data_IF_764375356958
#
_entry.id   IF_764375356958
#
_cell.length_a   1.000
_cell.length_b   1.000
_cell.length_c   1.000
_cell.angle_alpha   90.00
_cell.angle_beta   90.00
_cell.angle_gamma   90.00
#
_symmetry.space_group_name_H-M   'P 1'
#
loop_
_entity.id
_entity.type
_entity.pdbx_description
1 polymer ?
#
# COMPACT_ATOMS: atom_id res chain seq x y z
N UNK A 1 12.26 11.32 11.75
CA UNK A 1 12.84 9.51 12.25
C UNK A 1 12.51 8.63 11.42
N UNK A 2 12.91 7.79 11.18
CA UNK A 2 12.69 6.57 10.15
C UNK A 2 11.29 5.43 10.78
N UNK A 3 10.28 5.71 9.65
CA UNK A 3 9.21 4.63 10.07
C UNK A 3 9.47 3.35 10.74
N UNK A 4 8.78 2.63 12.06
CA UNK A 4 9.73 1.87 12.41
C UNK A 4 9.43 0.56 12.32
N UNK A 5 10.03 -0.48 12.20
CA UNK A 5 9.71 -1.87 11.58
C UNK A 5 9.36 -2.57 13.03
N UNK A 6 8.06 -3.08 13.35
CA UNK A 6 7.44 -3.82 14.24
C UNK A 6 7.41 -5.57 13.60
N UNK A 7 8.05 -6.55 14.64
CA UNK A 7 7.78 -7.57 14.61
C UNK A 7 6.71 -8.28 15.58
N UNK A 8 5.40 -8.87 14.72
CA UNK A 8 5.00 -9.02 15.38
C UNK A 8 4.46 -10.33 15.90
N UNK A 9 4.38 -11.34 17.20
CA UNK A 9 4.97 -12.60 17.34
C UNK A 9 2.93 -12.88 16.98
N UNK A 10 3.09 -14.10 17.31
CA UNK A 10 1.36 -14.68 16.70
C UNK A 10 0.00 -14.03 17.47
N UNK A 11 1.03 -14.36 19.04
CA UNK A 11 0.04 -14.08 20.31
C UNK A 11 -0.73 -12.88 20.53
N UNK A 12 0.44 -11.67 19.75
CA UNK A 12 0.14 -10.34 19.95
C UNK A 12 1.01 -9.37 20.19
N UNK A 13 0.49 -8.29 20.67
CA UNK A 13 1.52 -7.28 21.52
C UNK A 13 2.26 -7.90 22.67
N UNK A 14 3.47 -7.54 23.04
CA UNK A 14 3.66 -7.67 24.10
C UNK A 14 3.14 -7.11 25.12
N UNK A 15 2.90 -7.64 27.04
CA UNK A 15 2.55 -6.75 27.65
C UNK A 15 3.22 -5.66 28.15
N UNK A 16 2.82 -4.37 27.85
CA UNK A 16 3.43 -3.41 28.10
C UNK A 16 3.94 -2.37 26.94
N UNK A 17 3.91 -3.10 25.74
CA UNK A 17 3.64 -2.41 23.98
C UNK A 17 2.71 -1.53 23.30
N UNK A 18 2.81 -0.71 22.63
CA UNK A 18 2.11 0.43 22.48
C UNK A 18 0.65 -1.08 21.54
N UNK A 19 -0.62 -0.44 21.56
CA UNK A 19 -1.26 -1.55 20.62
C UNK A 19 -0.75 -1.49 19.10
N UNK A 20 -0.89 -2.58 18.57
CA UNK A 20 -0.90 -2.29 17.31
C UNK A 20 -1.41 -1.86 16.12
N UNK A 21 -2.83 -1.43 16.37
CA UNK A 21 -3.40 -0.09 15.94
C UNK A 21 -2.43 1.26 16.45
N UNK A 22 -1.93 1.31 17.57
CA UNK A 22 -1.75 2.91 17.68
C UNK A 22 -0.01 3.00 16.93
N UNK A 23 0.45 1.74 16.83
CA UNK A 23 1.66 1.39 16.00
C UNK A 23 1.45 2.03 14.71
N UNK A 24 0.87 1.24 14.24
CA UNK A 24 0.36 1.16 12.59
C UNK A 24 0.14 2.96 12.36
N UNK A 25 -1.54 3.66 13.16
CA UNK A 25 -1.36 5.22 12.74
C UNK A 25 -0.27 5.97 12.92
N UNK A 26 0.81 5.47 14.04
CA UNK A 26 1.79 6.39 14.08
C UNK A 26 2.72 5.79 12.68
N UNK A 27 2.45 5.62 11.83
CA UNK A 27 3.33 5.04 10.69
C UNK A 27 4.50 3.63 10.48
N UNK A 28 4.09 2.72 12.18
CA UNK A 28 5.01 1.22 11.79
C UNK A 28 4.68 0.42 10.50
N UNK A 29 5.44 0.33 10.33
CA UNK A 29 5.24 -1.37 8.80
C UNK A 29 5.23 -2.82 10.62
N UNK A 30 3.68 -3.23 10.52
CA UNK A 30 3.91 -4.21 11.28
C UNK A 30 4.03 -5.84 10.35
N UNK A 31 5.03 -6.58 11.24
CA UNK A 31 5.72 -7.54 10.26
C UNK A 31 4.92 -9.05 11.03
N UNK A 32 4.23 -10.17 10.03
CA UNK A 32 4.43 -11.09 11.16
C UNK A 32 4.46 -12.22 10.56
N UNK A 33 5.10 -12.93 11.08
CA UNK A 33 5.56 -14.24 10.81
C UNK A 33 5.56 -15.52 10.78
N UNK A 34 4.82 -15.73 11.61
CA UNK A 34 4.10 -17.13 11.53
C UNK A 34 2.09 -17.28 11.36
N UNK A 35 2.35 -16.25 10.53
CA UNK A 35 0.97 -16.18 9.88
C UNK A 35 0.83 -17.43 8.90
N UNK A 36 0.25 -18.91 8.78
CA UNK A 36 -0.10 -19.53 7.80
C UNK A 36 -0.92 -18.95 6.56
N UNK A 37 -0.63 -19.35 5.21
CA UNK A 37 -1.34 -19.03 4.01
C UNK A 37 -0.84 -20.41 3.32
N UNK A 38 -1.32 -21.72 3.16
CA UNK A 38 -0.55 -22.98 2.71
C UNK A 38 -0.74 -22.89 1.31
N UNK A 39 -0.19 -23.33 0.35
CA UNK A 39 -0.49 -23.76 -1.02
C UNK A 39 -0.99 -24.66 -1.85
N UNK A 40 -2.02 -24.73 -2.20
CA UNK A 40 -2.30 -26.65 -2.36
C UNK A 40 -1.45 -26.87 -3.72
N UNK A 41 -1.30 -28.20 -3.97
CA UNK A 41 -0.11 -28.85 -4.95
C UNK A 41 -0.41 -27.96 -5.95
N UNK A 42 -1.93 -27.81 -6.60
CA UNK A 42 -1.92 -26.97 -8.10
C UNK A 42 -1.30 -24.92 -7.76
N UNK A 43 -1.62 -24.81 -6.60
CA UNK A 43 -1.70 -23.58 -6.30
C UNK A 43 0.52 -23.31 -6.39
N UNK A 44 0.76 -24.13 -6.28
CA UNK A 44 2.58 -24.10 -5.90
C UNK A 44 3.17 -23.50 -7.77
N UNK A 45 2.45 -23.97 -8.56
CA UNK A 45 2.37 -23.61 -9.86
C UNK A 45 2.42 -21.77 -10.32
N UNK A 46 1.71 -21.10 -9.78
CA UNK A 46 1.73 -19.62 -9.41
C UNK A 46 3.15 -19.00 -9.07
N UNK A 47 3.93 -19.81 -8.46
CA UNK A 47 5.28 -19.52 -8.17
C UNK A 47 6.40 -19.80 -9.02
N UNK A 48 5.71 -21.01 -9.86
CA UNK A 48 7.45 -21.78 -11.13
C UNK A 48 7.82 -20.18 -11.89
N UNK A 49 6.34 -20.16 -12.61
CA UNK A 49 6.14 -19.14 -13.96
C UNK A 49 5.15 -17.64 -13.88
N UNK A 50 5.18 -16.70 -14.06
CA UNK A 50 4.45 -15.79 -13.89
C UNK A 50 3.65 -15.86 -14.95
N UNK A 51 2.24 -15.85 -14.11
CA UNK A 51 0.66 -16.15 -14.31
C UNK A 51 0.10 -14.98 -14.60
N UNK A 52 0.68 -14.04 -15.75
CA UNK A 52 0.46 -12.65 -16.02
C UNK A 52 0.02 -12.65 -17.53
N UNK A 53 -0.65 -12.06 -18.04
CA UNK A 53 -0.62 -11.69 -19.74
C UNK A 53 0.22 -10.79 -20.37
N UNK A 54 1.12 -9.97 -19.64
CA UNK A 54 2.20 -8.64 -19.65
C UNK A 54 1.80 -7.99 -20.30
N UNK A 55 0.51 -7.68 -20.49
CA UNK A 55 -0.42 -6.33 -21.02
C UNK A 55 -0.87 -5.31 -19.66
N UNK A 56 -1.21 -6.02 -18.35
CA UNK A 56 -1.11 -5.25 -17.32
C UNK A 56 -0.35 -5.55 -16.84
N UNK A 57 0.27 -3.94 -15.38
CA UNK A 57 1.22 -4.46 -14.61
C UNK A 57 0.90 -5.07 -14.09
N UNK A 58 0.08 -5.77 -13.19
CA UNK A 58 -0.53 -6.92 -12.25
C UNK A 58 -1.80 -7.34 -12.70
N UNK A 59 -1.87 -8.89 -12.10
CA UNK A 59 -2.96 -9.81 -11.77
C UNK A 59 -3.99 -9.35 -10.52
N UNK A 60 -5.22 -8.86 -11.23
CA UNK A 60 -5.92 -8.42 -9.22
C UNK A 60 -7.35 -9.11 -10.12
N UNK A 61 -8.02 -9.06 -8.80
CA UNK A 61 -9.27 -9.00 -8.73
C UNK A 61 -10.13 -7.91 -8.15
N UNK A 62 -11.13 -7.40 -8.70
CA UNK A 62 -11.59 -6.54 -8.56
C UNK A 62 -13.63 -6.95 -8.29
N UNK A 63 -14.54 -5.80 -7.56
CA UNK A 63 -15.56 -5.87 -7.08
C UNK A 63 -16.34 -7.35 -6.43
N UNK A 64 -17.44 -6.90 -6.43
CA UNK A 64 -18.13 -8.25 -5.72
C UNK A 64 -18.12 -9.50 -6.06
N UNK A 65 -18.09 -9.72 -7.18
CA UNK A 65 -17.81 -10.43 -8.41
C UNK A 65 -16.16 -11.15 -8.30
N UNK A 66 -15.12 -10.71 -7.82
CA UNK A 66 -14.14 -11.04 -7.76
C UNK A 66 -13.45 -11.49 -8.92
N UNK A 67 -13.95 -10.64 -10.09
CA UNK A 67 -13.26 -10.79 -11.56
C UNK A 67 -12.32 -10.61 -11.65
N UNK A 68 -11.56 -11.51 -12.15
CA UNK A 68 -9.94 -12.03 -12.63
C UNK A 68 -10.09 -10.94 -14.09
N UNK A 69 -8.61 -10.19 -13.48
CA UNK A 69 -7.95 -9.15 -14.90
C UNK A 69 -6.06 -9.55 -14.64
N UNK A 70 -5.76 -9.39 -15.92
CA UNK A 70 -4.23 -9.33 -16.22
C UNK A 70 -3.66 -10.98 -16.35
N UNK A 71 -4.57 -11.84 -15.89
CA UNK A 71 -4.01 -13.36 -16.01
C UNK A 71 -4.33 -14.00 -17.28
N UNK A 72 -2.99 -14.54 -17.02
CA UNK A 72 -2.81 -15.93 -18.30
C UNK A 72 -2.84 -17.19 -18.20
N UNK A 73 -2.84 -18.34 -18.81
CA UNK A 73 -2.84 -19.85 -18.74
C UNK A 73 -4.47 -20.20 -18.92
N UNK A 74 -4.55 -21.47 -18.70
CA UNK A 74 -5.90 -22.10 -19.00
C UNK A 74 -7.04 -21.30 -18.62
N UNK A 75 -8.68 -21.45 -18.82
CA UNK A 75 -9.88 -21.30 -17.65
C UNK A 75 -9.57 -21.82 -16.47
N UNK A 76 -8.85 -22.73 -16.51
CA UNK A 76 -8.70 -23.62 -14.65
C UNK A 76 -7.62 -23.39 -14.32
N UNK A 77 -6.57 -22.73 -14.78
CA UNK A 77 -5.31 -22.20 -14.25
C UNK A 77 -5.87 -20.26 -14.01
N UNK A 78 -6.64 -19.97 -14.48
CA UNK A 78 -6.96 -18.79 -14.32
C UNK A 78 -8.37 -18.74 -13.14
N UNK A 79 -8.90 -19.42 -13.12
CA UNK A 79 -9.91 -19.84 -11.93
C UNK A 79 -9.30 -20.35 -10.59
N UNK A 80 -8.65 -21.43 -10.52
CA UNK A 80 -7.30 -21.41 -9.58
C UNK A 80 -6.71 -20.24 -8.66
N UNK A 81 -6.56 -19.20 -10.03
CA UNK A 81 -5.96 -17.91 -9.12
C UNK A 81 -6.85 -17.46 -8.81
N UNK A 82 -8.03 -17.47 -9.35
CA UNK A 82 -9.17 -16.54 -8.45
C UNK A 82 -9.07 -16.62 -7.03
N UNK A 83 -9.57 -18.47 -7.41
CA UNK A 83 -9.88 -18.55 -5.57
C UNK A 83 -8.38 -18.16 -5.02
N UNK A 84 -7.30 -18.39 -5.15
CA UNK A 84 -6.11 -17.75 -4.65
C UNK A 84 -6.33 -16.55 -4.15
N UNK A 85 -6.58 -15.69 -4.64
CA UNK A 85 -7.09 -14.39 -4.67
C UNK A 85 -8.21 -13.91 -3.93
N UNK A 86 -9.22 -14.74 -3.86
CA UNK A 86 -10.28 -14.67 -2.74
C UNK A 86 -10.07 -15.69 -1.70
N UNK A 87 -8.89 -16.29 -1.42
CA UNK A 87 -8.76 -16.95 0.07
C UNK A 87 -7.58 -15.99 0.66
N UNK A 88 -7.06 -15.12 -0.16
CA UNK A 88 -5.47 -13.81 0.39
C UNK A 88 -6.59 -13.06 0.86
N UNK A 89 -7.79 -12.61 0.29
CA UNK A 89 -8.85 -11.67 0.91
C UNK A 89 -9.27 -12.16 2.08
N UNK A 90 -9.56 -12.96 1.94
CA UNK A 90 -10.15 -13.37 3.37
C UNK A 90 -9.22 -13.75 4.66
N UNK A 91 -8.52 -14.15 4.37
CA UNK A 91 -7.05 -14.19 5.23
C UNK A 91 -6.62 -12.60 5.84
N UNK A 92 -6.17 -11.68 4.54
CA UNK A 92 -6.43 -10.80 4.97
C UNK A 92 -7.06 -9.54 6.36
N UNK A 93 -8.80 -10.05 5.82
CA UNK A 93 -9.73 -10.03 6.68
C UNK A 93 -9.62 -10.40 8.25
N UNK A 94 -9.12 -11.56 8.46
CA UNK A 94 -9.09 -12.26 9.76
C UNK A 94 -7.75 -12.01 10.55
N UNK A 95 -6.77 -11.68 9.64
CA UNK A 95 -5.68 -10.95 10.22
C UNK A 95 -5.85 -9.62 11.07
N UNK A 96 -6.59 -8.84 9.85
CA UNK A 96 -7.41 -7.37 10.61
C UNK A 96 -8.08 -7.72 12.05
N UNK A 97 -9.13 -8.58 11.83
CA UNK A 97 -10.16 -9.19 12.99
C UNK A 97 -9.07 -9.61 14.62
N UNK A 98 -8.10 -10.21 13.58
CA UNK A 98 -7.31 -10.74 15.61
C UNK A 98 -6.35 -9.89 15.75
N UNK A 99 -5.51 -9.31 14.86
CA UNK A 99 -4.91 -7.91 15.21
C UNK A 99 -4.98 -7.04 15.60
N UNK A 100 -6.24 -6.34 14.88
CA UNK A 100 -6.17 -5.02 14.87
C UNK A 100 -8.12 -4.63 15.19
N UNK A 101 -8.17 -5.09 16.13
CA UNK A 101 -9.56 -5.17 16.63
C UNK A 101 -10.76 -4.05 16.70
N UNK A 102 -10.04 -2.77 16.43
CA UNK A 102 -10.42 -1.67 16.38
C UNK A 102 -10.50 -0.85 14.85
N UNK A 103 -10.57 -2.02 14.33
CA UNK A 103 -10.82 -1.78 12.69
C UNK A 103 -11.87 -2.43 11.93
N UNK A 104 -12.27 -4.31 12.96
CA UNK A 104 -12.97 -4.97 12.47
C UNK A 104 -14.63 -4.42 12.41
N UNK A 105 -15.03 -4.84 11.27
CA UNK A 105 -16.07 -4.63 10.81
C UNK A 105 -16.20 -2.45 10.00
N UNK A 106 -14.98 -2.08 10.00
CA UNK A 106 -15.43 -0.99 9.85
C UNK A 106 -14.17 -0.75 8.63
N UNK A 107 -13.61 -1.04 8.42
CA UNK A 107 -12.54 -1.77 6.83
C UNK A 107 -13.33 -2.43 5.90
N UNK A 108 -13.22 -1.70 4.57
CA UNK A 108 -13.75 -2.01 3.19
C UNK A 108 -13.11 -2.22 2.33
N UNK A 109 -12.88 -3.90 2.27
CA UNK A 109 -11.92 -4.45 1.52
C UNK A 109 -12.41 -4.21 -0.02
N UNK A 110 -10.90 -3.84 -0.63
CA UNK A 110 -10.86 -3.67 -2.18
C UNK A 110 -10.20 -4.49 -3.19
N UNK A 111 -9.45 -4.19 -4.11
CA UNK A 111 -8.83 -4.84 -4.83
C UNK A 111 -7.76 -6.03 -3.96
N UNK A 112 -7.55 -7.20 -4.28
CA UNK A 112 -6.65 -8.14 -4.44
C UNK A 112 -5.49 -7.91 -5.22
N UNK A 113 -4.35 -8.47 -5.16
CA UNK A 113 -3.34 -8.07 -6.35
C UNK A 113 -2.55 -9.39 -6.64
N UNK A 114 -2.28 -9.69 -7.22
CA UNK A 114 -0.93 -10.92 -7.39
C UNK A 114 0.15 -10.10 -7.87
N UNK A 115 1.38 -10.09 -7.92
CA UNK A 115 2.66 -9.57 -8.42
C UNK A 115 3.39 -10.36 -8.87
N UNK A 116 3.63 -11.19 -9.88
CA UNK A 116 4.51 -12.60 -9.98
C UNK A 116 5.95 -12.04 -10.73
N UNK A 117 5.85 -10.96 -10.95
CA UNK A 117 6.91 -10.40 -11.79
C UNK A 117 8.22 -10.18 -10.53
N UNK A 118 9.72 -10.01 -10.79
CA UNK A 118 10.65 -8.97 -10.25
C UNK A 118 10.06 -7.80 -10.17
N UNK A 119 10.31 -6.66 -8.86
CA UNK A 119 10.39 -5.69 -9.01
C UNK A 119 10.97 -4.58 -10.14
N UNK A 120 10.36 -4.32 -10.98
CA UNK A 120 10.72 -4.32 -12.38
C UNK A 120 11.49 -2.80 -12.65
N UNK A 121 12.59 -3.13 -12.77
CA UNK A 121 13.59 -2.30 -13.47
C UNK A 121 13.64 -1.70 -14.78
N UNK A 122 12.01 -1.96 -15.78
CA UNK A 122 11.75 -1.38 -16.76
C UNK A 122 12.09 0.40 -16.90
N UNK A 123 12.03 0.53 -17.83
CA UNK A 123 12.21 2.05 -18.06
C UNK A 123 10.89 2.57 -17.93
N UNK A 124 9.91 2.29 -16.48
CA UNK A 124 8.73 2.96 -16.68
C UNK A 124 8.78 4.62 -16.50
N UNK A 125 7.96 5.54 -16.58
CA UNK A 125 8.44 6.47 -16.22
C UNK A 125 8.03 6.80 -15.07
N UNK A 126 9.20 7.87 -14.12
CA UNK A 126 9.60 8.01 -12.75
C UNK A 126 7.99 8.32 -12.07
N UNK A 127 7.62 8.68 -12.48
CA UNK A 127 6.10 8.74 -11.84
C UNK A 127 5.71 7.03 -11.51
N UNK A 128 5.86 6.26 -12.73
CA UNK A 128 5.20 5.01 -12.02
C UNK A 128 6.24 3.62 -11.83
N UNK A 129 7.71 4.39 -11.22
CA UNK A 129 8.99 3.51 -10.77
C UNK A 129 8.45 3.83 -9.10
N UNK A 130 8.02 2.34 -8.90
CA UNK A 130 8.19 2.05 -7.64
C UNK A 130 9.00 1.67 -6.93
N UNK A 131 10.31 2.07 -7.49
CA UNK A 131 11.43 1.72 -6.93
C UNK A 131 11.83 3.19 -5.71
N UNK A 132 11.40 3.84 -6.35
CA UNK A 132 11.75 5.53 -5.81
C UNK A 132 10.59 5.42 -4.43
N UNK A 133 11.47 6.11 -3.20
CA UNK A 133 10.78 6.21 -2.10
C UNK A 133 8.96 7.24 -2.13
N UNK A 134 8.00 6.57 -1.88
CA UNK A 134 6.64 7.62 -2.21
C UNK A 134 5.67 7.15 -0.90
N UNK A 135 4.64 8.11 -0.76
CA UNK A 135 3.46 7.64 -0.23
C UNK A 135 2.53 7.31 -1.39
N UNK A 136 1.30 6.33 -1.16
CA UNK A 136 0.22 6.08 -2.08
C UNK A 136 -0.65 7.00 -2.41
N UNK A 137 -0.70 8.06 -3.59
CA UNK A 137 -1.68 8.14 -3.92
C UNK A 137 -1.83 7.77 -5.40
N UNK A 138 -3.06 8.14 -5.99
CA UNK A 138 -3.81 7.43 -7.04
C UNK A 138 -4.06 8.64 -7.67
N UNK A 139 -3.58 9.07 -9.13
CA UNK A 139 -4.48 10.08 -9.40
C UNK A 139 -5.62 10.03 -10.73
N UNK A 140 -6.31 9.15 -10.71
CA UNK A 140 -7.16 8.12 -11.26
C UNK A 140 -8.88 7.80 -10.32
N UNK A 141 -7.86 8.14 -9.12
CA UNK A 141 -9.15 7.29 -7.84
C UNK A 141 -9.00 7.86 -6.34
N UNK A 142 -9.14 9.29 -6.10
CA UNK A 142 -9.39 10.38 -5.32
C UNK A 142 -9.74 9.20 -4.30
N UNK A 143 -8.99 9.84 -2.84
CA UNK A 143 -9.43 8.75 -1.74
C UNK A 143 -10.71 9.48 -0.92
N UNK A 144 -10.33 11.16 -0.44
CA UNK A 144 -11.26 11.30 0.33
C UNK A 144 -10.54 11.35 1.72
N UNK A 145 -11.88 11.46 2.57
CA UNK A 145 -11.86 11.18 3.88
C UNK A 145 -11.31 9.66 3.83
N UNK A 146 -10.57 8.65 3.42
CA UNK A 146 -10.13 7.16 3.41
C UNK A 146 -8.98 7.33 3.78
N UNK A 147 -8.19 5.92 4.56
CA UNK A 147 -7.10 5.77 4.51
C UNK A 147 -6.90 4.62 4.14
N UNK A 148 -5.35 4.53 3.11
CA UNK A 148 -4.89 3.12 2.47
C UNK A 148 -4.23 2.17 3.64
N UNK A 149 -4.78 1.00 4.00
CA UNK A 149 -4.38 -0.40 4.51
C UNK A 149 -3.83 -1.04 3.61
N UNK A 150 -2.91 -1.39 3.66
CA UNK A 150 -2.26 -2.82 2.65
C UNK A 150 -1.78 -3.73 3.50
N UNK A 151 -2.18 -4.85 3.35
CA UNK A 151 -1.31 -5.99 3.46
C UNK A 151 -0.75 -6.86 2.54
N UNK A 152 1.06 -7.20 2.25
CA UNK A 152 1.43 -7.79 1.97
C UNK A 152 1.67 -8.71 2.64
N UNK A 153 2.04 -10.25 1.38
CA UNK A 153 2.70 -11.05 1.95
C UNK A 153 3.71 -11.67 0.43
N UNK A 154 4.80 -11.93 1.27
CA UNK A 154 5.79 -12.63 0.09
C UNK A 154 5.48 -13.84 0.05
N UNK A 155 5.38 -14.41 -0.94
CA UNK A 155 5.07 -16.02 -1.57
C UNK A 155 6.12 -16.56 -2.39
N UNK A 156 7.29 -16.11 -2.06
CA UNK A 156 8.31 -16.36 -3.27
C UNK A 156 9.10 -17.96 -2.82
N UNK A 157 8.86 -19.11 -3.51
CA UNK A 157 9.44 -19.90 -3.55
C UNK A 157 11.01 -20.40 -3.18
N UNK A 158 11.94 -19.47 -3.34
CA UNK A 158 12.98 -19.82 -3.16
C UNK A 158 14.17 -19.29 -2.51
N UNK A 159 13.32 -18.75 -1.04
CA UNK A 159 13.99 -18.07 -0.03
C UNK A 159 14.64 -16.67 -0.93
N UNK A 160 14.00 -15.85 -1.70
CA UNK A 160 14.06 -14.39 -1.84
C UNK A 160 13.37 -13.53 -1.28
N UNK A 161 14.19 -12.82 -0.35
CA UNK A 161 12.79 -11.75 0.09
C UNK A 161 12.70 -10.32 -0.61
N UNK A 162 11.63 -9.90 -0.39
CA UNK A 162 10.91 -8.62 -0.69
C UNK A 162 11.65 -7.41 -0.12
N UNK A 163 12.75 -6.78 -0.98
CA UNK A 163 13.62 -5.48 -0.74
C UNK A 163 12.53 -4.44 -0.57
N UNK A 164 12.16 -3.79 0.75
CA UNK A 164 12.10 -2.57 0.60
C UNK A 164 12.86 -1.66 1.42
N UNK A 165 12.48 -0.25 0.88
CA UNK A 165 13.18 1.11 1.63
C UNK A 165 11.94 1.25 2.23
N UNK A 166 12.42 1.94 3.60
CA UNK A 166 11.51 2.47 4.43
C UNK A 166 11.86 4.06 4.75
N UNK A 167 11.44 4.85 4.43
CA UNK A 167 11.66 6.52 4.75
C UNK A 167 11.22 6.78 6.07
N UNK A 168 11.51 7.94 6.06
CA UNK A 168 11.37 9.13 7.65
C UNK A 168 9.83 9.12 7.61
N UNK A 169 9.23 9.70 8.95
CA UNK A 169 8.50 9.80 8.98
C UNK A 169 7.36 11.05 8.07
N UNK A 170 5.87 10.60 8.04
CA UNK A 170 5.59 11.75 6.92
C UNK A 170 5.28 12.69 7.71
N UNK A 171 5.13 13.63 8.98
CA UNK A 171 5.02 14.73 8.80
C UNK A 171 6.53 15.50 8.45
N UNK A 172 7.94 14.90 9.04
CA UNK A 172 8.69 15.53 8.43
C UNK A 172 9.53 15.59 7.12
N UNK A 173 8.28 14.60 6.28
CA UNK A 173 8.42 14.30 4.86
C UNK A 173 7.63 15.77 4.42
N UNK A 174 6.77 15.75 4.84
CA UNK A 174 5.94 16.91 4.36
C UNK A 174 6.35 18.54 4.75
N UNK A 175 7.14 18.00 5.94
CA UNK A 175 8.02 19.62 6.24
C UNK A 175 8.38 20.21 5.16
N UNK A 176 9.50 19.19 5.00
CA UNK A 176 10.39 19.39 4.00
C UNK A 176 9.71 19.99 2.19
N UNK A 177 8.80 19.18 1.83
CA UNK A 177 8.28 19.12 0.45
C UNK A 177 7.07 19.87 0.28
N UNK A 178 6.37 20.55 1.28
CA UNK A 178 4.56 21.59 1.03
C UNK A 178 5.12 22.62 0.72
N UNK A 179 6.14 23.45 1.07
CA UNK A 179 6.41 24.47 0.39
C UNK A 179 6.75 24.49 -0.90
N UNK A 180 7.25 23.48 -1.28
CA UNK A 180 7.58 23.79 -3.17
C UNK A 180 6.30 22.86 -3.70
N UNK A 181 5.05 22.34 -3.13
CA UNK A 181 4.06 21.94 -3.96
C UNK A 181 3.55 23.14 -4.32
N UNK A 182 2.89 22.79 -5.88
CA UNK A 182 1.95 23.86 -6.52
C UNK A 182 0.50 23.91 -5.37
N UNK A 183 -0.02 24.94 -5.86
CA UNK A 183 -1.06 25.48 -4.86
C UNK A 183 -2.51 24.73 -5.42
N UNK A 184 -3.43 24.32 -4.36
CA UNK A 184 -4.75 23.83 -5.35
C UNK A 184 -5.53 24.88 -5.74
N UNK A 185 -6.21 24.71 -6.79
CA UNK A 185 -7.16 25.62 -7.59
C UNK A 185 -8.39 24.79 -8.11
N UNK A 186 -9.73 24.84 -7.04
CA UNK A 186 -11.19 24.72 -7.26
C UNK A 186 -11.48 24.39 -8.80
N UNK A 187 -11.41 25.14 -9.29
CA UNK A 187 -11.59 25.19 -11.44
C UNK A 187 -10.82 24.30 -11.56
N UNK A 188 -9.56 24.27 -11.59
CA UNK A 188 -9.16 22.92 -12.57
C UNK A 188 -9.35 21.95 -12.03
N UNK A 189 -9.49 21.60 -10.67
CA UNK A 189 -10.14 20.29 -10.52
C UNK A 189 -11.46 19.64 -10.48
N UNK A 190 -12.47 20.92 -11.07
CA UNK A 190 -13.60 20.67 -11.29
C UNK A 190 -13.69 20.42 -12.60
N UNK A 191 -12.66 21.05 -13.57
CA UNK A 191 -12.61 20.89 -15.22
C UNK A 191 -11.58 19.92 -15.64
N UNK A 192 -10.98 19.13 -14.54
CA UNK A 192 -10.26 17.90 -15.09
C UNK A 192 -11.17 16.45 -14.10
N UNK A 193 -12.07 16.77 -13.53
CA UNK A 193 -13.47 15.56 -13.69
C UNK A 193 -14.25 15.82 -14.50
N UNK A 194 -14.76 17.36 -14.97
CA UNK A 194 -16.06 17.24 -16.42
C UNK A 194 -15.47 16.94 -16.79
N UNK A 195 -14.38 16.55 -17.59
CA UNK A 195 -13.33 15.92 -18.57
C UNK A 195 -13.35 14.56 -18.56
N UNK A 196 -13.65 13.70 -17.38
CA UNK A 196 -13.69 12.53 -16.81
C UNK A 196 -12.09 11.84 -16.79
N UNK A 197 -11.07 12.81 -17.00
CA UNK A 197 -9.46 12.96 -16.69
C UNK A 197 -9.42 11.70 -15.00
N UNK A 198 -10.36 12.52 -14.22
CA UNK A 198 -10.82 11.68 -13.21
C UNK A 198 -11.62 10.97 -13.15
N UNK A 199 -11.48 10.04 -12.01
CA UNK A 199 -13.33 9.09 -12.15
C UNK A 199 -14.24 10.47 -11.29
N UNK A 200 -13.45 11.40 -9.66
CA UNK A 200 -14.90 11.80 -9.16
C UNK A 200 -13.49 13.19 -9.44
N UNK A 201 -14.30 14.48 -8.62
CA UNK A 201 -14.07 15.36 -8.05
C UNK A 201 -12.52 15.62 -7.31
N UNK A 202 -11.32 15.96 -7.35
CA UNK A 202 -9.98 15.72 -6.96
C UNK A 202 -10.33 16.66 -5.35
N UNK A 203 -10.03 16.07 -4.29
CA UNK A 203 -9.97 17.38 -2.74
C UNK A 203 -8.79 17.64 -3.29
N UNK A 204 -8.58 18.85 -2.30
CA UNK A 204 -7.18 19.32 -1.72
C UNK A 204 -6.54 18.86 -1.18
N UNK A 205 -6.82 18.11 -0.27
CA UNK A 205 -5.78 16.86 0.22
C UNK A 205 -5.32 15.65 -1.02
N UNK A 206 -6.23 14.97 -2.12
CA UNK A 206 -5.85 14.03 -2.77
C UNK A 206 -4.56 15.22 -4.00
N UNK A 207 -4.69 16.10 -3.75
CA UNK A 207 -3.73 17.08 -4.95
C UNK A 207 -2.68 17.25 -4.44
N UNK A 208 -2.80 17.58 -3.33
CA UNK A 208 -1.47 17.82 -2.64
C UNK A 208 -0.80 16.49 -1.94
N UNK A 209 -1.25 15.15 -2.06
CA UNK A 209 -0.67 14.19 -2.03
C UNK A 209 -0.01 13.42 -2.69
N UNK A 210 -1.25 13.95 -4.20
CA UNK A 210 -0.31 13.38 -5.48
C UNK A 210 1.23 14.33 -5.96
N UNK A 211 0.67 15.74 -5.28
CA UNK A 211 2.06 16.33 -5.96
C UNK A 211 3.37 15.79 -4.62
N UNK A 212 2.94 15.46 -3.60
CA UNK A 212 3.86 14.82 -2.31
C UNK A 212 4.64 13.81 -3.02
N UNK A 213 4.01 12.94 -4.02
CA UNK A 213 4.04 11.44 -4.38
C UNK A 213 5.16 11.89 -5.83
N UNK A 214 4.58 12.89 -6.33
CA UNK A 214 5.47 13.26 -7.60
C UNK A 214 6.95 13.96 -7.33
N UNK A 215 7.24 14.80 -6.28
CA UNK A 215 8.16 15.52 -6.01
C UNK A 215 8.86 14.31 -5.01
N UNK A 216 8.50 13.63 -4.26
CA UNK A 216 9.43 12.58 -3.76
C UNK A 216 10.11 11.50 -4.81
N UNK A 217 9.38 11.04 -5.52
CA UNK A 217 9.81 10.11 -6.87
C UNK A 217 10.78 11.33 -7.66
N UNK A 218 10.91 12.88 -8.02
CA UNK A 218 11.62 13.24 -8.87
C UNK A 218 12.88 13.77 -8.02
N UNK A 219 12.88 14.13 -6.54
CA UNK A 219 14.26 14.68 -5.84
C UNK A 219 15.13 13.64 -5.86
N UNK A 220 16.10 13.37 -6.75
CA UNK A 220 17.06 11.96 -6.31
C UNK A 220 17.82 12.42 -5.38
N UNK A 221 17.98 14.12 -5.15
CA UNK A 221 19.29 13.92 -3.48
C UNK A 221 18.70 13.50 -2.31
N UNK A 222 17.38 13.36 -2.33
CA UNK A 222 16.35 13.41 -1.34
C UNK A 222 16.24 11.60 -1.30
N UNK A 223 16.10 11.29 -2.58
CA UNK A 223 15.87 9.42 -2.59
C UNK A 223 17.42 9.24 -2.46
N UNK A 224 18.61 9.80 -2.40
CA UNK A 224 19.58 9.06 -2.17
C UNK A 224 20.27 9.28 -0.60
N UNK A 225 19.89 10.50 -0.37
CA UNK A 225 20.52 10.85 1.24
C UNK A 225 19.52 11.18 2.13
N UNK A 226 18.11 11.32 1.90
CA UNK A 226 16.94 11.14 2.97
C UNK A 226 17.28 10.03 3.39
N UNK A 227 16.89 10.31 5.18
CA UNK A 227 16.48 9.24 5.85
C UNK A 227 15.61 8.06 5.65
N UNK A 228 16.21 6.63 5.46
CA UNK A 228 15.88 5.78 5.07
C UNK A 228 16.22 4.56 5.39
N UNK A 229 15.37 3.27 5.84
CA UNK A 229 16.09 2.03 6.55
C UNK A 229 15.99 0.81 5.29
N UNK A 230 16.44 0.13 5.30
CA UNK A 230 16.73 -1.15 3.85
C UNK A 230 15.94 -2.25 4.97
N UNK A 231 14.78 -2.70 4.35
CA UNK A 231 13.89 -3.59 5.11
C UNK A 231 13.60 -4.71 3.96
N UNK A 232 14.25 -6.23 4.69
CA UNK A 232 13.94 -7.40 4.10
C UNK A 232 12.77 -8.32 4.96
N UNK A 233 11.72 -8.44 3.93
CA UNK A 233 10.25 -9.65 3.83
C UNK A 233 10.76 -10.56 3.97
N UNK A 234 11.47 -11.69 4.70
CA UNK A 234 11.60 -12.87 4.06
C UNK A 234 10.50 -13.88 3.43
N UNK A 235 10.53 -14.92 2.52
CA UNK A 235 9.60 -15.63 2.32
C UNK A 235 8.29 -16.00 3.59
N UNK A 236 7.19 -16.08 3.45
CA UNK A 236 5.98 -16.71 4.23
C UNK A 236 5.86 -15.48 5.16
N UNK A 237 6.63 -14.42 4.93
CA UNK A 237 5.89 -13.15 6.23
C UNK A 237 5.02 -12.20 5.29
N UNK A 238 4.28 -11.91 6.52
CA UNK A 238 3.26 -10.88 5.76
C UNK A 238 3.51 -9.65 6.65
N UNK A 239 3.38 -8.65 5.98
CA UNK A 239 3.17 -7.18 6.39
C UNK A 239 2.00 -6.14 6.00
N UNK A 240 1.82 -5.40 6.93
CA UNK A 240 0.86 -4.59 7.51
C UNK A 240 1.09 -2.88 7.48
N UNK A 241 0.76 -2.06 6.73
CA UNK A 241 1.13 -0.35 6.72
C UNK A 241 -0.10 0.40 6.37
N UNK A 242 -0.04 1.59 6.68
CA UNK A 242 -0.54 2.55 6.45
C UNK A 242 0.48 2.78 4.97
N UNK A 243 0.02 2.55 3.70
CA UNK A 243 0.93 3.04 2.73
C UNK A 243 0.64 4.33 2.07
N UNK A 244 -0.03 4.93 2.52
CA UNK A 244 -0.43 6.36 2.76
C UNK A 244 0.32 7.39 3.56
N UNK A 245 0.63 6.69 4.18
CA UNK A 245 1.03 7.80 6.00
C UNK A 245 2.67 7.33 5.76
N UNK A 246 3.22 5.71 5.42
CA UNK A 246 4.42 5.05 5.40
C UNK A 246 4.92 5.56 4.24
N UNK A 247 5.81 6.35 4.12
CA UNK A 247 6.81 6.49 2.82
C UNK A 247 7.82 4.96 2.67
N UNK A 248 7.73 4.59 1.51
CA UNK A 248 8.43 3.35 0.96
C UNK A 248 8.28 3.12 -0.43
N UNK A 249 9.39 2.16 -0.80
CA UNK A 249 9.92 2.03 -1.70
C UNK A 249 10.54 0.23 -2.40
N UNK A 250 9.90 0.15 -3.18
CA UNK A 250 10.03 -1.48 -3.58
C UNK A 250 11.14 -1.53 -4.31
N UNK A 251 12.93 -2.11 -3.60
CA UNK A 251 13.45 -2.13 -4.79
C UNK A 251 14.00 -3.28 -5.17
N UNK A 252 13.38 -4.67 -5.19
CA UNK A 252 13.81 -5.74 -5.68
C UNK A 252 12.57 -7.01 -4.69
N UNK A 253 12.71 -8.32 -5.25
CA UNK A 253 12.28 -9.54 -5.03
C UNK A 253 10.65 -9.78 -6.52
N UNK A 254 10.41 -11.14 -5.71
CA UNK A 254 9.26 -11.51 -7.07
C UNK A 254 8.40 -12.08 -5.98
N UNK A 255 7.11 -12.52 -6.88
CA UNK A 255 5.83 -12.96 -6.46
C UNK A 255 5.83 -13.04 -4.85
N UNK A 256 4.64 -11.68 -5.11
CA UNK A 256 3.81 -11.34 -3.97
C UNK A 256 2.65 -10.88 -4.02
N UNK A 257 1.60 -11.23 -2.75
CA UNK A 257 0.29 -10.92 -2.84
C UNK A 257 0.21 -9.38 -1.97
N UNK A 258 -0.83 -8.81 -2.40
CA UNK A 258 -1.34 -7.27 -1.73
C UNK A 258 -2.65 -7.57 -1.83
N UNK A 259 -3.71 -7.28 -0.34
CA UNK A 259 -4.74 -6.53 0.07
C UNK A 259 -4.74 -5.35 0.15
N UNK A 260 -5.82 -5.00 -0.28
CA UNK A 260 -6.25 -3.26 -0.40
C UNK A 260 -6.98 -2.98 0.25
N UNK A 261 -6.72 -2.11 1.70
CA UNK A 261 -8.25 -2.16 2.70
C UNK A 261 -8.63 -0.56 2.96
N UNK A 262 -9.49 -0.31 2.22
CA UNK A 262 -9.69 1.09 3.49
C UNK A 262 -10.49 1.41 4.63
N UNK A 263 -10.38 2.48 5.37
CA UNK A 263 -10.71 2.81 6.69
C UNK A 263 -11.12 3.87 6.58
N UNK A 264 -12.37 4.90 7.19
CA UNK A 264 -12.61 5.95 6.92
C UNK A 264 -11.74 6.49 7.95
N UNK A 265 -11.37 7.77 7.34
CA UNK A 265 -10.66 8.98 8.69
C UNK A 265 -10.92 8.99 10.51
N UNK A 266 -12.51 8.77 10.16
CA UNK A 266 -12.91 9.02 11.33
C UNK A 266 -13.21 8.13 12.26
N UNK A 267 -13.09 6.79 11.82
CA UNK A 267 -12.97 5.63 12.35
C UNK A 267 -11.18 4.74 12.65
N UNK A 268 -10.51 5.55 12.73
CA UNK A 268 -9.58 5.80 13.13
C UNK A 268 -9.03 5.67 14.94
N UNK A 269 -8.24 4.98 15.73
CA UNK A 269 -7.99 5.39 17.05
C UNK A 269 -8.24 6.77 17.39
N UNK A 270 -7.18 7.29 16.76
CA UNK A 270 -6.60 8.47 16.86
C UNK A 270 -6.71 9.13 15.40
N UNK A 271 -7.97 9.74 14.49
CA UNK A 271 -7.55 10.24 13.34
C UNK A 271 -6.90 11.47 13.09
N UNK A 272 -5.85 12.05 14.15
CA UNK A 272 -5.09 13.10 13.80
C UNK A 272 -4.19 12.93 13.59
N UNK A 273 -3.63 11.79 13.29
CA UNK A 273 -2.36 11.10 12.80
C UNK A 273 -2.63 10.42 11.46
N UNK A 274 -3.96 10.85 10.75
CA UNK A 274 -3.99 10.49 9.03
C UNK A 274 -3.74 11.39 8.56
N UNK A 275 -3.09 11.36 7.23
CA UNK A 275 -1.81 12.52 6.59
C UNK A 275 -2.74 14.16 6.08
N UNK A 276 -4.41 13.26 6.31
CA UNK A 276 -4.97 14.89 5.97
C UNK A 276 -5.08 15.06 7.10
N UNK A 277 -5.28 15.18 8.63
CA UNK A 277 -4.62 16.13 9.22
C UNK A 277 -3.64 16.87 9.82
N UNK A 278 -2.55 15.95 9.48
CA UNK A 278 -1.31 16.36 9.63
C UNK A 278 -0.69 17.44 8.82
N UNK A 279 -1.41 17.04 7.37
CA UNK A 279 -1.51 18.36 6.48
C UNK A 279 -1.80 19.81 6.66
N UNK A 280 -3.30 19.57 7.16
CA UNK A 280 -3.97 20.27 7.57
C UNK A 280 -3.32 21.40 8.92
N UNK A 281 -3.17 20.71 10.13
CA UNK A 281 -2.11 20.97 10.96
C UNK A 281 -1.03 21.90 10.46
N UNK A 282 -0.21 21.71 9.87
CA UNK A 282 0.82 22.24 8.85
C UNK A 282 0.87 23.14 8.00
N UNK A 283 -0.44 23.48 7.54
CA UNK A 283 -0.89 24.57 6.67
C UNK A 283 -1.77 25.50 7.17
N UNK A 284 -1.87 25.42 8.83
CA UNK A 284 -2.92 25.64 9.37
C UNK A 284 -4.12 26.28 9.30
N UNK A 285 -4.83 25.39 8.26
CA UNK A 285 -5.87 25.47 7.92
C UNK A 285 -6.62 23.83 7.17
N UNK A 286 -8.47 23.85 7.42
CA UNK A 286 -8.58 22.46 7.24
C UNK A 286 -8.80 22.63 5.76
N UNK A 287 -8.22 21.66 4.89
CA UNK A 287 -8.56 20.68 3.71
C UNK A 287 -9.82 20.41 2.98
N UNK A 288 -10.05 21.04 2.13
CA UNK A 288 -11.68 20.12 1.83
C UNK A 288 -11.45 19.67 0.01
#
# INVERSE_FOLDING_TARGET
>A
MISPILSVARDGSAPGAPSLVEALENGSVLVFHDEDFPFSDFEKRFVERPFADGKAKNVNIRGKEAALRGAAGTPEEQEALRQLLIRYKAFAQGLIDRHLPAYTGKVTLAGTSYRPFEVDQRKLSWRRDDTRLHVDAFPSNPIGEKRILRIFRNINPNGQPRLWRVGEDFGSMAEKFLPRLPGYSPLSARLLATLRITKARRSEYDHLMLHLHDALKQDMEYQQKGPQADVQFAPGQTWVTFSDLVMHGAMGGRYMLEQTAYLPVTSQADPELSPQRILAKKLGRKLR
#
